data_IF_609604253824
#
_entry.id   IF_609604253824
#
_cell.length_a   1.000
_cell.length_b   1.000
_cell.length_c   1.000
_cell.angle_alpha   90.00
_cell.angle_beta   90.00
_cell.angle_gamma   90.00
#
_symmetry.space_group_name_H-M   'P 1'
#
loop_
_entity.id
_entity.type
_entity.pdbx_description
1 polymer ?
#
# COMPACT_ATOMS: atom_id res chain seq x y z
N UNK A 1 -19.89 6.77 9.60
CA UNK A 1 -18.66 6.51 10.04
C UNK A 1 -17.82 7.58 9.86
N UNK A 2 -16.52 8.09 10.52
CA UNK A 2 -15.48 8.94 10.21
C UNK A 2 -14.85 8.24 8.82
N UNK A 3 -14.55 9.05 7.68
CA UNK A 3 -14.33 8.67 6.83
C UNK A 3 -12.61 8.19 7.11
N UNK A 4 -11.70 9.25 7.92
CA UNK A 4 -10.39 9.11 8.33
C UNK A 4 -10.55 9.12 9.69
N UNK A 5 -9.91 8.03 10.77
CA UNK A 5 -9.73 7.58 11.58
C UNK A 5 -8.76 8.45 12.05
N UNK A 6 -8.84 8.99 13.15
CA UNK A 6 -7.41 9.36 13.93
C UNK A 6 -6.87 8.86 14.71
N UNK A 7 -5.95 8.06 15.10
CA UNK A 7 -5.61 7.12 16.41
C UNK A 7 -5.65 8.15 17.61
N UNK A 8 -5.93 7.37 18.41
CA UNK A 8 -5.87 7.99 19.96
C UNK A 8 -4.61 7.89 20.56
N UNK A 9 -3.70 6.77 20.52
CA UNK A 9 -2.54 6.34 21.44
C UNK A 9 -1.12 5.89 20.20
N UNK A 10 0.12 6.46 20.51
CA UNK A 10 1.47 6.57 20.11
C UNK A 10 1.81 4.59 19.48
N UNK A 11 1.00 3.73 19.93
CA UNK A 11 1.78 2.83 19.59
C UNK A 11 2.12 2.68 18.16
N UNK A 12 3.33 1.82 17.98
CA UNK A 12 3.64 1.80 16.88
C UNK A 12 4.47 2.98 16.53
N UNK A 13 4.84 3.84 17.50
CA UNK A 13 5.86 5.17 16.94
C UNK A 13 7.27 4.86 16.34
N UNK A 14 7.72 3.84 16.34
CA UNK A 14 8.70 3.48 15.99
C UNK A 14 9.14 3.72 14.09
N UNK A 15 9.89 3.65 13.33
CA UNK A 15 9.79 4.29 12.09
C UNK A 15 9.58 2.64 11.28
N UNK A 16 8.83 2.57 10.47
CA UNK A 16 8.98 1.75 9.35
C UNK A 16 10.27 1.23 8.60
N UNK A 17 11.12 1.75 7.97
CA UNK A 17 12.19 1.79 7.60
C UNK A 17 13.75 1.22 8.62
N UNK A 18 13.31 1.59 9.63
CA UNK A 18 14.17 1.12 10.66
C UNK A 18 13.59 -0.19 10.93
N UNK A 19 12.28 -0.72 10.84
CA UNK A 19 11.99 -2.41 11.19
C UNK A 19 12.54 -3.28 9.88
N UNK A 20 12.46 -3.01 8.90
CA UNK A 20 12.90 -3.43 7.82
C UNK A 20 14.67 -3.54 7.79
N UNK A 21 15.03 -2.91 8.42
CA UNK A 21 16.43 -2.42 8.57
C UNK A 21 17.35 -3.33 9.78
N UNK A 22 16.22 -3.39 10.65
CA UNK A 22 16.64 -4.27 11.85
C UNK A 22 16.22 -5.77 11.52
N UNK A 23 15.80 -5.87 10.70
CA UNK A 23 15.23 -7.61 10.15
C UNK A 23 16.15 -8.25 9.45
N UNK A 24 16.82 -7.51 8.28
CA UNK A 24 17.63 -7.83 7.27
C UNK A 24 18.89 -8.17 8.32
N UNK A 25 19.14 -7.52 9.07
CA UNK A 25 20.08 -7.36 9.78
C UNK A 25 20.64 -8.62 10.16
N UNK A 26 18.93 -8.55 11.23
CA UNK A 26 19.41 -9.86 12.27
C UNK A 26 19.52 -11.19 11.46
N UNK A 27 18.40 -11.26 9.97
CA UNK A 27 18.09 -12.43 9.40
C UNK A 27 19.61 -12.67 8.41
N UNK A 28 20.31 -11.64 8.06
CA UNK A 28 21.86 -12.04 7.70
C UNK A 28 23.01 -12.37 8.79
N UNK A 29 22.14 -12.81 9.99
CA UNK A 29 23.26 -13.46 10.98
C UNK A 29 23.97 -12.06 11.28
N UNK A 30 23.71 -10.79 11.13
CA UNK A 30 25.27 -9.77 11.32
C UNK A 30 24.56 -8.72 13.03
N UNK A 31 23.71 -9.53 13.91
CA UNK A 31 23.44 -9.10 15.09
C UNK A 31 22.51 -9.67 15.66
N UNK A 32 22.35 -10.10 17.03
CA UNK A 32 21.42 -10.73 17.87
C UNK A 32 20.25 -9.44 17.21
N UNK A 33 19.14 -10.19 18.26
CA UNK A 33 17.73 -9.77 18.13
C UNK A 33 17.91 -8.50 19.31
N UNK A 34 18.50 -8.26 20.15
CA UNK A 34 18.61 -7.56 21.47
C UNK A 34 19.64 -6.10 20.74
N UNK A 35 20.41 -6.47 19.98
CA UNK A 35 21.89 -6.02 19.61
C UNK A 35 20.83 -4.78 18.36
N UNK A 36 20.18 -5.50 17.28
CA UNK A 36 19.49 -4.79 16.33
C UNK A 36 18.52 -3.48 17.12
N UNK A 37 17.51 -4.40 18.15
CA UNK A 37 16.54 -3.78 18.50
C UNK A 37 16.79 -2.34 19.31
N UNK A 38 18.35 -2.55 20.13
CA UNK A 38 18.84 -1.09 20.70
C UNK A 38 19.40 -0.12 19.28
N UNK A 39 20.02 -0.84 18.34
CA UNK A 39 20.64 -0.08 17.30
C UNK A 39 19.76 0.84 16.63
N UNK A 40 18.05 0.02 16.53
CA UNK A 40 17.20 1.21 15.63
C UNK A 40 15.99 1.84 16.28
N UNK A 41 16.53 1.59 17.94
CA UNK A 41 15.51 1.88 18.77
C UNK A 41 13.99 1.07 18.45
N UNK A 42 13.69 -0.19 18.49
CA UNK A 42 12.85 -0.73 17.91
C UNK A 42 12.54 -1.51 19.44
N UNK A 43 11.73 -1.53 20.30
CA UNK A 43 10.88 -2.68 21.40
C UNK A 43 10.97 -3.88 20.44
N UNK A 44 12.42 -4.74 21.37
CA UNK A 44 12.81 -5.87 21.56
C UNK A 44 11.44 -7.10 21.32
N UNK A 45 10.85 -6.77 21.62
CA UNK A 45 9.44 -7.73 22.26
C UNK A 45 8.49 -7.56 20.68
N UNK A 46 8.82 -6.51 20.19
CA UNK A 46 8.14 -6.31 19.01
C UNK A 46 9.24 -7.07 17.57
N UNK A 47 10.03 -6.38 17.70
CA UNK A 47 11.24 -6.87 16.71
C UNK A 47 11.13 -8.45 16.52
N UNK A 48 11.26 -9.43 18.12
CA UNK A 48 11.18 -11.02 17.78
C UNK A 48 9.65 -11.39 17.68
N UNK A 49 8.91 -10.55 17.52
CA UNK A 49 7.60 -10.70 16.99
C UNK A 49 7.27 -10.63 15.65
N UNK A 50 7.79 -9.53 14.47
CA UNK A 50 7.95 -9.98 13.72
C UNK A 50 8.79 -10.64 12.75
N UNK A 51 9.92 -11.01 13.16
CA UNK A 51 10.90 -12.40 12.50
C UNK A 51 10.36 -13.60 13.26
N UNK A 52 9.30 -13.67 13.94
CA UNK A 52 8.31 -14.96 14.19
C UNK A 52 7.27 -14.74 13.12
N UNK A 53 6.83 -13.82 12.89
CA UNK A 53 5.76 -13.85 11.80
C UNK A 53 6.08 -14.23 10.49
N UNK A 54 7.14 -14.31 10.15
CA UNK A 54 7.80 -14.40 8.75
C UNK A 54 7.21 -13.05 8.12
N UNK A 55 7.34 -12.02 8.23
CA UNK A 55 7.73 -10.58 7.66
C UNK A 55 6.63 -9.91 7.18
N UNK A 56 5.12 -10.63 7.67
CA UNK A 56 3.89 -10.27 7.40
C UNK A 56 3.12 -8.88 7.66
N UNK A 57 4.39 -8.17 7.23
CA UNK A 57 4.33 -6.20 7.06
C UNK A 57 2.64 -6.50 6.49
N UNK A 58 1.91 -6.33 6.48
CA UNK A 58 0.50 -6.18 5.91
C UNK A 58 0.53 -5.02 4.49
N UNK A 59 1.51 -4.03 4.50
CA UNK A 59 1.58 -3.15 3.73
C UNK A 59 3.25 -3.10 3.20
N UNK A 60 3.66 -4.23 2.57
CA UNK A 60 5.16 -3.60 2.21
C UNK A 60 5.31 -4.57 0.80
N UNK A 61 4.14 -5.01 0.24
CA UNK A 61 4.63 -4.86 -1.46
C UNK A 61 4.08 -3.18 -1.77
N UNK A 62 5.69 -2.88 -1.71
CA UNK A 62 5.25 -1.43 -3.14
C UNK A 62 5.10 -2.13 -4.20
N UNK A 63 4.02 -2.58 -4.60
CA UNK A 63 2.63 -2.94 -5.70
C UNK A 63 3.30 -1.68 -6.63
N UNK A 64 4.45 -2.13 -7.63
CA UNK A 64 4.54 -1.27 -8.73
C UNK A 64 2.63 -1.65 -9.19
N UNK A 65 2.02 -0.87 -8.56
CA UNK A 65 0.55 -0.92 -9.07
C UNK A 65 0.83 0.48 -10.62
N UNK A 66 -0.21 0.21 -11.46
CA UNK A 66 0.08 1.02 -12.47
C UNK A 66 0.53 2.60 -12.47
N UNK A 67 1.03 2.60 -12.09
CA UNK A 67 1.39 4.15 -11.61
C UNK A 67 2.30 4.94 -13.18
N UNK A 68 2.87 3.63 -13.41
CA UNK A 68 3.83 3.64 -14.67
C UNK A 68 2.93 4.16 -15.82
N UNK A 69 1.19 4.13 -16.10
CA UNK A 69 0.51 3.66 -16.64
C UNK A 69 0.24 5.17 -16.88
N UNK A 70 -0.59 6.07 -15.36
CA UNK A 70 -0.88 6.87 -15.13
C UNK A 70 0.30 8.28 -14.98
N UNK A 71 1.58 7.67 -15.18
CA UNK A 71 2.67 9.18 -15.42
C UNK A 71 3.23 9.11 -17.19
N UNK A 72 2.98 8.16 -17.72
CA UNK A 72 3.16 8.18 -19.35
C UNK A 72 2.24 8.44 -20.26
N UNK A 73 0.59 8.23 -19.86
CA UNK A 73 -0.15 8.14 -20.73
C UNK A 73 -1.54 8.70 -20.46
N UNK A 74 -1.93 9.65 -20.83
CA UNK A 74 -4.00 10.10 -21.03
C UNK A 74 -4.39 9.85 -19.87
N UNK A 75 -5.66 10.89 -19.94
CA UNK A 75 -6.36 11.52 -19.16
C UNK A 75 -7.76 10.47 -19.29
N UNK A 76 -6.85 9.62 -18.37
CA UNK A 76 -8.30 8.12 -17.98
C UNK A 76 -8.94 8.75 -16.22
N UNK A 77 -10.42 8.36 -16.65
CA UNK A 77 -11.40 8.56 -16.22
C UNK A 77 -11.00 7.48 -14.76
N UNK A 78 -11.64 8.11 -13.72
CA UNK A 78 -11.93 7.03 -12.68
C UNK A 78 -12.28 5.61 -12.94
N UNK A 79 -13.37 5.36 -14.13
CA UNK A 79 -13.77 4.58 -14.40
C UNK A 79 -12.99 3.62 -15.15
N UNK A 80 -12.25 3.96 -15.97
CA UNK A 80 -11.09 3.03 -16.89
C UNK A 80 -10.24 2.80 -15.99
N UNK A 81 -9.85 3.78 -14.93
CA UNK A 81 -8.67 3.19 -14.58
C UNK A 81 -9.01 2.04 -13.42
N UNK A 82 -10.41 2.11 -12.94
CA UNK A 82 -10.44 0.79 -12.04
C UNK A 82 -10.96 -0.24 -12.76
N UNK A 83 -10.89 -0.49 -13.61
CA UNK A 83 -10.70 -1.41 -14.80
C UNK A 83 -9.84 -1.73 -14.65
N UNK A 84 -8.28 -0.76 -14.93
CA UNK A 84 -7.14 -1.25 -15.02
C UNK A 84 -6.79 -1.89 -13.65
N UNK A 85 -7.15 -1.14 -12.67
CA UNK A 85 -6.77 -1.96 -11.32
C UNK A 85 -7.43 -3.22 -11.16
N UNK A 86 -8.51 -3.79 -11.59
CA UNK A 86 -9.16 -5.22 -11.63
C UNK A 86 -8.48 -6.15 -12.10
N UNK A 87 -7.91 -5.91 -13.72
CA UNK A 87 -7.58 -6.40 -14.19
C UNK A 87 -5.55 -6.72 -14.15
N UNK A 88 -5.13 -5.83 -13.29
CA UNK A 88 -3.65 -6.03 -13.02
C UNK A 88 -3.70 -6.94 -11.23
N UNK A 89 -5.23 -6.75 -10.81
CA UNK A 89 -5.03 -7.64 -9.59
C UNK A 89 -5.52 -9.08 -9.91
N UNK A 90 -6.32 -9.59 -10.76
CA UNK A 90 -6.92 -10.56 -11.29
C UNK A 90 -5.22 -11.31 -11.93
N UNK A 91 -4.46 -10.76 -13.13
CA UNK A 91 -3.25 -10.86 -13.63
C UNK A 91 -2.11 -11.49 -12.62
N UNK A 92 -2.27 -10.63 -11.40
CA UNK A 92 -1.12 -11.01 -10.26
C UNK A 92 -1.61 -11.79 -9.48
N UNK A 93 -2.96 -12.73 -9.74
CA UNK A 93 -3.35 -13.20 -8.76
C UNK A 93 -3.72 -12.65 -7.17
N UNK A 94 -3.84 -11.77 -6.85
CA UNK A 94 -3.97 -11.15 -5.86
C UNK A 94 -5.69 -10.99 -5.54
N UNK A 95 -5.90 -11.69 -4.47
CA UNK A 95 -7.39 -11.46 -3.71
C UNK A 95 -7.57 -10.32 -3.63
N UNK A 96 -8.91 -9.95 -4.45
CA UNK A 96 -9.00 -8.76 -4.12
C UNK A 96 -10.93 -8.47 -3.80
N UNK A 97 -11.08 -7.33 -3.15
CA UNK A 97 -12.82 -7.32 -2.73
C UNK A 97 -13.63 -6.56 -3.63
N UNK A 98 -12.72 -6.38 -4.61
CA UNK A 98 -13.59 -5.78 -6.21
C UNK A 98 -14.74 -6.15 -6.35
N UNK A 99 -15.65 -5.62 -7.36
CA UNK A 99 -16.94 -5.89 -8.42
C UNK A 99 -16.03 -7.01 -9.20
N UNK A 100 -16.66 -7.90 -9.59
CA UNK A 100 -16.64 -9.07 -10.55
C UNK A 100 -17.75 -8.91 -11.57
N UNK A 101 -18.90 -8.35 -10.88
CA UNK A 101 -19.72 -8.15 -12.18
C UNK A 101 -19.80 -6.85 -12.86
N UNK A 102 -18.80 -5.99 -12.65
CA UNK A 102 -18.27 -4.74 -12.79
C UNK A 102 -17.33 -4.96 -13.81
N UNK A 103 -16.61 -5.71 -13.21
CA UNK A 103 -14.78 -6.01 -13.61
C UNK A 103 -13.90 -4.62 -13.37
N UNK A 104 -14.73 -4.10 -12.33
CA UNK A 104 -14.29 -2.87 -11.66
C UNK A 104 -13.61 -2.44 -10.31
N UNK A 105 -12.45 -1.68 -9.56
CA UNK A 105 -12.09 -1.59 -8.66
C UNK A 105 -13.33 -0.48 -7.97
N UNK A 106 -13.28 -0.16 -6.86
CA UNK A 106 -14.14 0.31 -6.47
C UNK A 106 -13.71 1.60 -5.81
N UNK A 107 -14.73 2.85 -5.87
CA UNK A 107 -14.76 4.44 -5.58
C UNK A 107 -13.51 4.34 -4.51
N UNK A 108 -13.73 3.93 -3.22
CA UNK A 108 -13.19 3.94 -2.18
C UNK A 108 -11.70 3.64 -2.48
N UNK A 109 -11.62 2.67 -3.63
CA UNK A 109 -10.15 1.72 -3.74
C UNK A 109 -9.46 3.07 -4.84
N UNK A 110 -10.21 3.33 -5.35
CA UNK A 110 -9.35 4.48 -6.60
C UNK A 110 -9.10 6.11 -5.83
N UNK A 111 -10.07 6.31 -4.60
CA UNK A 111 -9.68 7.58 -3.69
C UNK A 111 -8.64 7.37 -3.54
N UNK A 112 -8.34 6.18 -2.31
CA UNK A 112 -7.23 5.83 -1.57
C UNK A 112 -6.10 5.59 -2.02
N UNK A 113 -6.42 5.31 -3.32
CA UNK A 113 -4.67 5.22 -4.28
C UNK A 113 -4.72 6.37 -4.43
N UNK A 114 -5.22 6.96 -4.77
CA UNK A 114 -4.89 8.72 -5.69
C UNK A 114 -4.34 9.23 -4.71
N UNK A 115 -4.47 9.11 -3.94
CA UNK A 115 -4.60 9.84 -2.29
C UNK A 115 -2.82 9.24 -1.54
N UNK A 116 -2.83 7.71 -1.88
CA UNK A 116 -0.83 7.34 -1.78
C UNK A 116 -0.35 7.72 -2.73
N UNK A 117 -0.64 7.48 -3.98
CA UNK A 117 0.37 7.58 -4.89
C UNK A 117 0.54 8.95 -5.83
N UNK A 118 -0.33 9.93 -5.05
CA UNK A 118 -0.27 11.61 -5.46
C UNK A 118 -0.72 11.74 -7.11
N UNK A 119 -1.70 10.77 -7.81
CA UNK A 119 -2.01 10.66 -9.16
C UNK A 119 -2.85 11.63 -8.57
N UNK A 120 -3.12 12.46 -10.22
CA UNK A 120 -4.39 13.32 -10.47
C UNK A 120 -4.77 13.02 -11.98
N UNK A 121 -6.21 12.45 -11.42
CA UNK A 121 -7.07 12.23 -12.93
C UNK A 121 -8.21 13.01 -13.22
N UNK A 122 -8.32 13.23 -14.95
CA UNK A 122 -9.26 14.51 -15.23
C UNK A 122 -10.48 13.94 -14.96
N UNK A 123 -11.31 15.07 -14.53
CA UNK A 123 -12.91 14.86 -14.80
C UNK A 123 -13.04 15.08 -15.83
N UNK A 124 -14.68 13.78 -16.34
CA UNK A 124 -14.72 14.16 -17.47
C UNK A 124 -15.95 15.81 -17.97
N UNK A 125 -15.42 16.65 -18.79
CA UNK A 125 -15.77 17.17 -19.48
C UNK A 125 -17.58 17.19 -19.97
N UNK A 126 -18.53 17.57 -19.74
CA UNK A 126 -19.46 17.13 -20.52
C UNK A 126 -19.64 17.34 -21.93
N UNK A 127 -19.41 16.92 -22.60
CA UNK A 127 -19.60 17.01 -24.28
C UNK A 127 -20.97 17.40 -24.26
N UNK A 128 -21.97 18.43 -24.07
CA UNK A 128 -22.83 18.80 -24.88
C UNK A 128 -22.89 18.49 -26.41
N UNK A 129 -23.44 17.24 -26.94
CA UNK A 129 -23.82 17.34 -28.55
C UNK A 129 -24.82 17.75 -28.61
N UNK A 130 -24.56 19.22 -29.79
CA UNK A 130 -25.11 19.40 -30.25
C UNK A 130 -25.64 19.42 -31.50
#
# INVERSE_FOLDING_TARGET
MPRNYVRKTNRQSWDKENMKKAISEVVNNRSSVNAAAKKYDIPEPTLRRYLKKGGRTRELEEHEFPVNAGRRAFGLTKSQFGRLCFDFAESKGITHKFNKEKRAAGRDFIEAFMKESKLTLRKPEATSVA
#
